data_IF_068954603949
#
_entry.id   IF_068954603949
#
_cell.length_a   1.000
_cell.length_b   1.000
_cell.length_c   1.000
_cell.angle_alpha   90.00
_cell.angle_beta   90.00
_cell.angle_gamma   90.00
#
_symmetry.space_group_name_H-M   'P 1'
#
loop_
_entity.id
_entity.type
_entity.pdbx_description
1 polymer ?
#
# COMPACT_ATOMS: atom_id res chain seq x y z
N UNK A 1 43.00 -58.73 -53.63
CA UNK A 1 41.45 -58.61 -53.13
C UNK A 1 41.75 -57.49 -52.07
N UNK A 2 40.95 -56.01 -52.74
CA UNK A 2 39.70 -55.81 -51.81
C UNK A 2 40.02 -55.25 -50.39
N UNK A 3 40.05 -54.19 -49.62
CA UNK A 3 39.23 -53.09 -50.18
C UNK A 3 39.80 -51.68 -49.45
N UNK A 4 39.41 -50.58 -49.97
CA UNK A 4 39.52 -49.09 -49.28
C UNK A 4 38.14 -48.29 -49.57
N UNK A 5 37.79 -48.47 -48.19
CA UNK A 5 36.35 -47.48 -47.82
C UNK A 5 36.49 -45.94 -47.40
N UNK A 6 35.96 -45.60 -48.65
CA UNK A 6 35.79 -44.11 -48.55
C UNK A 6 35.16 -43.79 -47.63
N UNK A 7 35.22 -42.70 -46.74
CA UNK A 7 34.36 -41.77 -45.79
C UNK A 7 33.79 -40.68 -46.30
N UNK A 8 32.55 -40.42 -46.54
CA UNK A 8 31.92 -39.19 -47.42
C UNK A 8 31.50 -38.07 -46.10
N UNK A 9 32.44 -37.41 -45.61
CA UNK A 9 31.83 -36.16 -44.50
C UNK A 9 30.67 -35.38 -45.30
N UNK A 10 29.69 -35.37 -44.98
CA UNK A 10 28.38 -34.57 -45.03
C UNK A 10 28.14 -33.30 -44.21
N UNK A 11 28.63 -32.20 -44.89
CA UNK A 11 28.60 -30.81 -43.78
C UNK A 11 26.54 -30.49 -43.90
N UNK A 12 26.67 -30.53 -42.61
CA UNK A 12 24.74 -29.80 -42.00
C UNK A 12 25.26 -28.44 -42.27
N UNK A 13 24.39 -27.54 -42.96
CA UNK A 13 24.07 -26.04 -42.52
C UNK A 13 23.21 -25.62 -42.11
N UNK A 14 22.92 -25.50 -40.46
CA UNK A 14 21.81 -25.12 -39.78
C UNK A 14 21.54 -23.95 -39.93
N UNK A 15 20.74 -23.15 -40.95
CA UNK A 15 20.42 -21.90 -41.11
C UNK A 15 19.39 -21.64 -40.03
N UNK A 16 20.10 -20.71 -38.60
CA UNK A 16 19.53 -19.85 -37.84
C UNK A 16 18.57 -18.91 -38.12
N UNK A 17 16.97 -18.97 -37.49
CA UNK A 17 16.01 -17.94 -38.39
C UNK A 17 16.16 -17.43 -36.33
N UNK A 18 16.17 -16.04 -36.93
CA UNK A 18 16.16 -14.65 -35.70
C UNK A 18 14.80 -15.11 -35.19
N UNK A 19 14.37 -15.12 -33.88
CA UNK A 19 13.51 -14.95 -33.34
C UNK A 19 13.48 -13.58 -32.60
N UNK A 20 12.58 -13.16 -32.99
CA UNK A 20 12.02 -11.42 -32.94
C UNK A 20 12.21 -11.70 -31.43
N UNK A 21 12.50 -9.96 -30.66
CA UNK A 21 12.37 -10.40 -29.04
C UNK A 21 10.73 -10.17 -28.70
N UNK A 22 10.22 -11.30 -27.53
CA UNK A 22 9.06 -11.44 -26.76
C UNK A 22 9.15 -9.73 -26.37
N UNK A 23 8.45 -9.08 -26.44
CA UNK A 23 8.27 -7.78 -25.64
C UNK A 23 7.58 -8.34 -24.52
N UNK A 24 8.24 -7.91 -23.07
CA UNK A 24 7.19 -8.51 -22.07
C UNK A 24 6.73 -7.27 -21.60
N UNK A 25 5.37 -7.47 -22.63
CA UNK A 25 3.92 -6.61 -21.69
C UNK A 25 4.18 -5.87 -19.91
N UNK A 26 4.43 -4.70 -19.76
CA UNK A 26 4.90 -4.72 -18.35
C UNK A 26 3.02 -4.92 -17.64
N UNK A 27 3.54 -5.60 -16.28
CA UNK A 27 1.80 -5.61 -15.55
C UNK A 27 1.40 -4.38 -15.77
N UNK A 28 -0.03 -4.15 -16.15
CA UNK A 28 -0.81 -2.91 -15.33
C UNK A 28 -0.60 -2.63 -13.91
N UNK A 29 -0.44 -1.68 -13.59
CA UNK A 29 -0.82 -0.50 -12.15
C UNK A 29 -1.38 -1.62 -11.25
N UNK A 30 -1.31 -2.22 -10.32
CA UNK A 30 -2.47 -2.61 -9.22
C UNK A 30 -3.37 -1.24 -9.13
N UNK A 31 -4.94 -1.50 -9.10
CA UNK A 31 -5.92 -0.62 -8.58
C UNK A 31 -5.94 -0.08 -7.11
N UNK A 32 -6.58 0.86 -6.80
CA UNK A 32 -6.51 1.21 -5.86
C UNK A 32 -7.25 0.26 -4.43
N UNK A 33 -8.12 -0.30 -5.01
CA UNK A 33 -8.96 -1.39 -4.45
C UNK A 33 -7.88 -2.26 -4.15
N UNK A 34 -7.02 -3.13 -5.20
CA UNK A 34 -6.05 -3.87 -5.16
C UNK A 34 -5.07 -3.49 -3.89
N UNK A 35 -4.39 -2.24 -4.20
CA UNK A 35 -3.61 -1.98 -2.50
C UNK A 35 -4.29 -1.97 -1.49
N UNK A 36 -5.65 -1.65 -1.41
CA UNK A 36 -6.04 -1.80 -0.23
C UNK A 36 -6.64 -3.21 0.09
N UNK A 37 -6.89 -4.39 -0.36
CA UNK A 37 -6.79 -5.70 -0.19
C UNK A 37 -5.69 -6.11 0.43
N UNK A 38 -4.61 -5.68 -0.46
CA UNK A 38 -2.75 -6.13 0.15
C UNK A 38 -2.75 -5.52 1.09
N UNK A 39 -3.07 -4.59 1.87
CA UNK A 39 -3.03 -3.79 2.98
C UNK A 39 -3.67 -4.80 4.44
N UNK A 40 -4.76 -4.90 3.93
CA UNK A 40 -5.79 -5.48 5.11
C UNK A 40 -5.26 -7.05 4.76
N UNK A 41 -4.48 -7.57 4.03
CA UNK A 41 -4.25 -9.10 3.85
C UNK A 41 -4.06 -9.76 5.30
N UNK A 42 -2.51 -9.36 5.88
CA UNK A 42 -1.88 -9.99 7.27
C UNK A 42 -3.03 -9.69 8.05
N UNK A 43 -3.61 -9.06 8.38
CA UNK A 43 -4.93 -8.79 9.08
C UNK A 43 -5.78 -9.79 9.03
N UNK A 44 -6.62 -9.94 7.60
CA UNK A 44 -7.15 -11.00 7.12
C UNK A 44 -6.67 -12.56 7.42
N UNK A 45 -5.56 -12.58 7.26
CA UNK A 45 -4.82 -13.86 7.39
C UNK A 45 -4.46 -14.44 8.88
N UNK A 46 -4.16 -13.67 9.73
CA UNK A 46 -4.52 -14.00 11.13
C UNK A 46 -5.60 -12.89 12.02
N UNK A 47 -6.94 -12.80 11.87
CA UNK A 47 -7.63 -11.89 12.88
C UNK A 47 -7.81 -11.70 13.61
N UNK A 48 -7.19 -12.73 14.60
CA UNK A 48 -7.03 -12.49 16.60
C UNK A 48 -5.67 -12.70 16.71
N UNK A 49 -4.73 -12.45 16.09
CA UNK A 49 -3.32 -12.73 16.29
C UNK A 49 -3.33 -11.72 17.29
N UNK A 50 -1.82 -11.88 18.42
CA UNK A 50 -1.50 -11.22 19.25
C UNK A 50 -0.23 -10.44 18.57
N UNK A 51 0.01 -8.76 18.90
CA UNK A 51 0.87 -8.08 18.19
C UNK A 51 2.34 -8.26 18.43
N UNK A 52 2.67 -9.48 18.74
CA UNK A 52 3.68 -10.35 18.29
C UNK A 52 3.81 -10.53 16.65
N UNK A 53 3.23 -10.55 15.95
CA UNK A 53 3.02 -10.53 14.43
C UNK A 53 3.59 -8.67 14.28
N UNK A 54 4.44 -8.46 13.85
CA UNK A 54 5.30 -7.30 13.31
C UNK A 54 4.52 -6.81 11.98
N UNK A 55 3.07 -6.32 12.08
CA UNK A 55 2.83 -5.57 10.38
C UNK A 55 2.96 -4.09 10.99
N UNK A 56 3.74 -3.56 10.12
CA UNK A 56 4.22 -2.03 10.31
C UNK A 56 3.31 -1.55 9.52
N UNK A 57 1.94 -1.09 10.05
CA UNK A 57 0.70 -0.55 9.16
C UNK A 57 1.67 1.37 8.43
N UNK A 58 2.63 1.76 9.24
CA UNK A 58 3.28 3.11 8.36
C UNK A 58 3.87 2.71 7.44
N UNK A 59 5.10 1.94 7.47
CA UNK A 59 5.36 1.30 6.79
C UNK A 59 5.02 1.17 5.05
N UNK A 60 3.66 0.26 5.64
CA UNK A 60 2.53 -0.30 5.05
C UNK A 60 1.81 1.04 3.97
N UNK A 61 1.56 1.91 4.74
CA UNK A 61 1.12 2.98 4.00
C UNK A 61 2.16 4.13 2.89
N UNK A 62 3.16 3.93 3.81
CA UNK A 62 4.33 4.83 2.80
C UNK A 62 4.64 4.01 1.34
N UNK A 63 4.74 3.00 2.02
CA UNK A 63 5.17 2.16 0.17
C UNK A 63 4.38 2.65 -0.98
N UNK A 64 2.78 2.83 -0.93
CA UNK A 64 1.93 3.40 -1.49
C UNK A 64 1.78 4.67 -1.75
N UNK A 65 2.11 5.60 -0.71
CA UNK A 65 1.90 6.93 -0.64
C UNK A 65 2.27 7.75 -1.67
N UNK A 66 1.50 9.21 -1.60
CA UNK A 66 1.85 10.25 -2.79
C UNK A 66 3.23 11.08 -1.69
N UNK A 67 4.07 11.54 -2.65
CA UNK A 67 4.92 12.23 -2.13
C UNK A 67 4.93 13.10 -0.81
N UNK A 68 3.94 13.33 -0.65
CA UNK A 68 3.25 14.41 0.19
C UNK A 68 3.28 14.05 1.53
N UNK A 69 2.56 13.05 1.49
CA UNK A 69 2.06 11.79 2.67
C UNK A 69 3.18 11.16 3.21
N UNK A 70 4.10 10.64 1.98
CA UNK A 70 5.58 9.88 2.17
C UNK A 70 6.18 11.00 3.11
N UNK A 71 6.89 12.37 2.80
CA UNK A 71 7.20 12.87 3.38
C UNK A 71 7.21 13.32 5.16
N UNK A 72 5.53 13.63 5.19
CA UNK A 72 4.46 13.59 6.37
C UNK A 72 4.91 12.05 7.06
N UNK A 73 4.90 10.94 7.01
CA UNK A 73 5.00 9.67 7.29
C UNK A 73 6.80 9.86 7.94
N UNK A 74 7.73 9.68 7.32
CA UNK A 74 8.92 9.89 7.44
C UNK A 74 9.29 11.35 8.40
N UNK A 75 8.85 12.11 8.48
CA UNK A 75 9.00 13.20 9.62
C UNK A 75 8.64 12.86 11.12
N UNK A 76 7.51 11.53 11.05
CA UNK A 76 6.85 11.09 12.12
C UNK A 76 7.91 10.33 12.39
N UNK A 77 8.21 9.47 11.71
CA UNK A 77 9.58 8.21 12.36
C UNK A 77 10.78 8.84 12.78
N UNK A 78 10.93 10.34 12.24
CA UNK A 78 12.57 10.74 12.40
C UNK A 78 12.49 11.50 13.80
N UNK A 79 10.99 11.83 14.33
CA UNK A 79 10.40 12.29 15.35
C UNK A 79 10.91 10.57 16.47
N UNK A 80 10.03 9.75 16.21
CA UNK A 80 10.41 9.03 16.68
C UNK A 80 11.52 8.34 17.04
N UNK A 81 12.36 8.18 16.23
CA UNK A 81 14.27 8.03 16.25
C UNK A 81 14.75 8.50 17.13
N UNK A 82 14.78 10.16 17.10
CA UNK A 82 15.11 11.22 17.70
C UNK A 82 14.63 11.45 19.22
N UNK A 83 12.95 11.35 19.69
CA UNK A 83 12.92 11.22 21.04
C UNK A 83 12.43 9.77 21.80
N UNK A 84 12.87 8.80 21.04
CA UNK A 84 12.26 7.34 21.65
C UNK A 84 11.13 7.04 21.96
N UNK A 85 10.22 7.95 22.02
CA UNK A 85 8.84 8.00 22.02
C UNK A 85 7.78 7.92 21.05
N UNK A 86 6.58 7.97 21.61
CA UNK A 86 5.38 7.98 20.89
C UNK A 86 5.28 9.89 20.26
N UNK A 87 5.00 9.72 18.80
CA UNK A 87 5.04 11.01 18.45
C UNK A 87 2.94 11.31 18.31
N UNK A 88 3.42 11.71 16.79
CA UNK A 88 1.76 11.93 16.28
C UNK A 88 1.08 10.45 15.74
N UNK A 89 1.68 9.55 15.41
CA UNK A 89 1.00 8.16 15.80
C UNK A 89 1.82 7.65 16.50
N UNK A 90 0.67 7.18 17.02
CA UNK A 90 0.16 6.06 18.65
C UNK A 90 -0.16 4.76 18.21
N UNK A 91 -1.04 4.10 16.91
CA UNK A 91 -2.06 3.45 16.82
C UNK A 91 -1.48 2.78 15.65
N UNK A 92 -2.38 1.56 15.23
CA UNK A 92 -2.45 0.75 13.72
C UNK A 92 -3.09 1.37 12.47
N UNK A 93 -2.12 2.15 11.80
CA UNK A 93 -3.46 2.80 11.01
C UNK A 93 -4.41 2.22 9.67
N UNK A 94 -3.79 0.72 9.74
CA UNK A 94 -5.02 -0.20 8.71
C UNK A 94 -5.98 -0.23 9.71
N UNK A 95 -5.83 -0.72 10.60
CA UNK A 95 -7.09 -1.54 11.75
C UNK A 95 -7.29 -0.43 12.79
N UNK A 96 -7.48 0.68 12.95
CA UNK A 96 -7.52 1.79 14.08
C UNK A 96 -7.43 1.30 15.26
N UNK A 97 -6.42 0.86 15.70
CA UNK A 97 -6.43 0.25 16.91
C UNK A 97 -4.52 -0.14 17.54
N UNK A 98 -4.92 0.02 18.74
CA UNK A 98 -3.36 -0.98 19.09
C UNK A 98 -2.91 -2.68 19.16
N UNK A 99 -4.25 -2.98 18.86
CA UNK A 99 -4.64 -4.38 18.66
C UNK A 99 -5.68 -4.95 17.47
N UNK A 100 -5.81 -6.31 17.47
CA UNK A 100 -7.09 -6.18 15.87
C UNK A 100 -7.61 -7.82 16.73
N UNK A 101 -9.32 -7.59 16.25
CA UNK A 101 -9.89 -8.97 16.35
C UNK A 101 -10.61 -8.49 14.72
N UNK A 102 -10.19 -8.55 13.92
CA UNK A 102 -11.41 -8.40 12.69
C UNK A 102 -12.63 -9.09 12.34
N UNK A 103 -13.49 -8.87 11.88
CA UNK A 103 -14.46 -9.32 11.55
C UNK A 103 -15.65 -8.51 10.53
N UNK A 104 -16.41 -9.37 9.15
CA UNK A 104 -17.37 -8.60 8.49
C UNK A 104 -16.48 -7.37 7.61
N UNK A 105 -15.00 -7.71 7.07
CA UNK A 105 -14.21 -6.86 5.99
C UNK A 105 -15.36 -6.84 4.88
N UNK A 106 -15.30 -6.26 4.52
CA UNK A 106 -16.07 -4.91 3.25
C UNK A 106 -15.44 -4.06 2.57
N UNK A 107 -15.22 -4.07 1.24
CA UNK A 107 -14.50 -3.05 0.36
C UNK A 107 -15.47 -2.25 -0.57
N UNK A 108 -15.43 -0.74 -0.71
CA UNK A 108 -16.25 -0.17 -1.94
C UNK A 108 -15.68 0.77 -2.15
N UNK A 109 -15.43 0.79 -3.63
CA UNK A 109 -14.81 1.69 -4.67
C UNK A 109 -15.45 2.69 -5.63
N UNK A 110 -15.45 3.96 -5.07
CA UNK A 110 -15.91 4.99 -6.34
C UNK A 110 -14.39 5.60 -7.06
N UNK A 111 -14.63 5.39 -8.46
CA UNK A 111 -13.73 6.02 -9.33
C UNK A 111 -14.03 7.17 -9.71
N UNK A 112 -13.21 8.66 -10.40
CA UNK A 112 -13.51 9.71 -10.85
C UNK A 112 -12.09 10.24 -11.60
N UNK A 113 -11.77 9.69 -13.00
CA UNK A 113 -10.41 10.18 -13.48
C UNK A 113 -9.46 9.94 -13.12
N UNK A 114 -8.97 10.72 -12.57
CA UNK A 114 -7.31 10.45 -11.78
C UNK A 114 -7.27 10.78 -10.44
N UNK A 115 -8.65 10.11 -9.88
CA UNK A 115 -9.17 10.27 -8.42
C UNK A 115 -9.53 9.01 -8.35
N UNK A 116 -9.47 8.01 -6.65
CA UNK A 116 -10.35 6.96 -6.62
C UNK A 116 -11.04 7.64 -4.94
N UNK A 117 -11.50 7.09 -4.32
CA UNK A 117 -12.13 6.88 -2.58
C UNK A 117 -12.05 4.95 -2.39
N UNK A 118 -11.48 4.09 -1.75
CA UNK A 118 -11.98 2.97 -1.44
C UNK A 118 -11.96 2.90 0.22
N UNK A 119 -13.36 2.59 0.21
CA UNK A 119 -13.66 2.48 1.59
C UNK A 119 -14.05 1.16 2.29
N UNK A 120 -12.75 1.01 3.51
CA UNK A 120 -12.57 -0.18 3.78
C UNK A 120 -14.29 -0.50 5.02
N UNK A 121 -14.57 -1.41 5.56
CA UNK A 121 -15.67 -1.52 6.30
C UNK A 121 -15.07 -2.87 7.03
N UNK A 122 -15.47 -2.54 8.14
CA UNK A 122 -15.12 -4.22 8.96
C UNK A 122 -15.59 -3.50 10.84
N UNK A 123 -15.56 -4.79 11.41
CA UNK A 123 -15.38 -4.70 13.08
C UNK A 123 -14.21 -5.04 13.59
N UNK A 124 -13.64 -4.26 14.06
CA UNK A 124 -12.31 -4.55 15.60
C UNK A 124 -12.43 -4.24 16.77
N UNK A 125 -13.49 -4.62 17.44
CA UNK A 125 -13.90 -4.20 19.06
C UNK A 125 -15.41 -3.28 18.52
N UNK A 126 -15.17 -2.71 18.02
CA UNK A 126 -16.52 -1.72 17.44
C UNK A 126 -16.35 -1.84 15.27
N UNK A 127 -17.62 -1.14 15.19
CA UNK A 127 -18.08 -1.00 13.50
C UNK A 127 -16.79 0.09 13.27
N UNK A 128 -15.62 0.01 12.45
CA UNK A 128 -15.13 0.56 11.75
C UNK A 128 -15.28 1.02 10.18
N UNK A 129 -14.88 2.51 10.02
CA UNK A 129 -15.18 2.88 8.31
C UNK A 129 -13.39 3.72 8.15
N UNK A 130 -12.91 3.30 7.18
CA UNK A 130 -12.09 4.05 6.68
C UNK A 130 -11.59 4.35 5.21
N UNK A 131 -11.77 5.53 5.05
CA UNK A 131 -11.88 5.84 3.52
C UNK A 131 -10.38 5.96 2.69
N UNK A 132 -9.79 5.20 1.92
CA UNK A 132 -8.26 5.79 1.43
C UNK A 132 -8.88 6.46 0.28
N UNK A 133 -7.90 7.90 0.11
CA UNK A 133 -8.10 8.57 -0.79
C UNK A 133 -7.00 8.25 -2.07
N UNK A 134 -6.70 8.45 -2.67
CA UNK A 134 -6.01 7.96 -4.19
C UNK A 134 -5.81 9.25 -4.97
N UNK A 135 -4.97 9.55 -5.85
CA UNK A 135 -4.48 9.94 -7.05
C UNK A 135 -3.90 8.82 -7.89
N UNK A 136 -3.86 9.68 -8.91
CA UNK A 136 -3.12 9.33 -10.34
C UNK A 136 -1.86 9.61 -10.03
N UNK A 137 -1.00 9.32 -9.76
CA UNK A 137 0.47 10.29 -10.13
C UNK A 137 1.77 9.43 -10.94
N UNK A 138 1.76 9.61 -12.19
CA UNK A 138 3.42 9.06 -12.38
C UNK A 138 2.65 7.45 -13.03
N UNK A 139 1.70 7.73 -13.96
CA UNK A 139 0.69 6.16 -14.18
C UNK A 139 0.67 5.26 -12.99
N UNK A 140 1.06 5.69 -11.92
CA UNK A 140 0.36 4.95 -10.41
C UNK A 140 -0.56 5.30 -9.85
N UNK A 141 -1.41 4.41 -8.66
CA UNK A 141 -2.29 5.00 -7.85
C UNK A 141 -1.68 4.93 -6.60
N UNK A 142 -1.86 6.47 -5.82
CA UNK A 142 -0.87 6.23 -4.94
C UNK A 142 -1.98 6.94 -3.81
N UNK A 143 -1.75 6.55 -2.35
CA UNK A 143 -2.66 7.23 -1.04
C UNK A 143 -2.12 8.34 -0.83
N UNK A 144 -3.10 9.57 -0.90
CA UNK A 144 -2.76 10.60 -0.98
C UNK A 144 -3.30 11.06 0.50
N UNK A 145 -4.44 10.39 0.99
CA UNK A 145 -4.58 10.61 2.60
C UNK A 145 -5.46 9.03 3.29
N UNK A 146 -5.59 8.54 4.26
CA UNK A 146 -6.37 8.11 5.03
C UNK A 146 -7.13 8.57 5.72
N UNK A 147 -8.49 8.17 6.12
CA UNK A 147 -9.62 9.10 6.28
C UNK A 147 -10.21 7.92 7.65
N UNK A 148 -10.11 8.13 8.74
CA UNK A 148 -11.15 7.03 9.77
C UNK A 148 -12.51 8.11 9.68
N UNK A 149 -13.52 7.68 9.57
CA UNK A 149 -14.37 8.09 9.16
C UNK A 149 -15.80 7.36 10.86
N UNK A 150 -16.26 8.43 11.46
CA UNK A 150 -17.17 8.07 12.52
C UNK A 150 -18.43 7.44 11.86
N UNK A 151 -18.83 6.35 12.56
CA UNK A 151 -20.01 5.75 11.99
C UNK A 151 -21.82 6.87 12.22
N UNK A 152 -21.30 7.42 13.13
CA UNK A 152 -22.24 8.15 13.95
C UNK A 152 -22.78 10.14 13.28
N UNK A 153 -23.37 9.88 12.61
CA UNK A 153 -23.88 11.28 12.03
C UNK A 153 -24.21 12.17 13.26
N UNK A 154 -24.03 12.16 14.44
CA UNK A 154 -24.78 12.65 15.22
C UNK A 154 -23.26 13.47 16.12
N UNK A 155 -22.10 12.87 16.04
CA UNK A 155 -20.88 13.28 16.68
C UNK A 155 -20.13 14.57 16.23
N UNK A 156 -20.52 15.86 16.82
CA UNK A 156 -19.60 16.97 16.38
C UNK A 156 -18.14 17.16 16.26
N UNK A 157 -17.69 15.61 16.17
CA UNK A 157 -16.31 15.89 15.94
C UNK A 157 -15.99 15.26 14.30
N UNK A 158 -14.98 16.28 13.96
CA UNK A 158 -15.03 15.82 12.78
C UNK A 158 -14.05 13.99 12.35
N UNK A 159 -13.88 14.24 11.13
CA UNK A 159 -13.48 12.66 10.81
C UNK A 159 -11.94 12.76 10.94
N UNK A 160 -10.94 12.09 11.39
CA UNK A 160 -9.69 12.09 11.38
C UNK A 160 -9.01 11.44 10.20
N UNK A 161 -8.14 12.77 9.71
CA UNK A 161 -6.84 12.55 9.01
C UNK A 161 -5.99 12.23 9.21
N UNK A 162 -5.13 11.40 8.19
CA UNK A 162 -3.45 11.10 8.31
C UNK A 162 -3.07 11.92 8.26
N UNK A 163 -3.20 12.67 6.75
CA UNK A 163 -2.33 13.78 6.34
C UNK A 163 -2.48 14.95 7.06
N UNK A 164 -3.99 15.38 7.43
CA UNK A 164 -4.35 16.58 7.86
C UNK A 164 -3.32 16.64 9.63
N UNK A 165 -3.33 15.52 10.12
CA UNK A 165 -2.64 14.85 11.50
C UNK A 165 -1.23 15.25 11.55
N UNK A 166 -0.70 14.97 10.37
CA UNK A 166 0.72 14.79 10.05
C UNK A 166 1.18 16.06 9.46
N UNK A 167 0.38 16.99 8.58
CA UNK A 167 1.21 17.88 8.23
C UNK A 167 0.27 19.29 9.61
N UNK A 168 -0.21 18.97 10.54
CA UNK A 168 -0.35 19.84 11.62
C UNK A 168 0.88 19.53 12.09
N UNK A 169 1.43 18.60 12.49
CA UNK A 169 2.44 18.37 13.70
C UNK A 169 3.86 18.62 12.87
N UNK A 170 3.75 18.58 11.31
CA UNK A 170 5.24 18.61 10.58
C UNK A 170 5.10 19.14 9.13
N UNK A 171 3.62 19.95 8.88
CA UNK A 171 3.50 20.85 7.47
C UNK A 171 4.08 21.68 7.86
N UNK A 172 4.56 22.59 6.61
CA UNK A 172 4.72 24.38 6.90
C UNK A 172 4.11 25.19 7.86
N UNK A 173 3.42 25.12 7.89
CA UNK A 173 2.72 26.13 9.20
C UNK A 173 2.62 25.16 10.81
N UNK A 174 3.63 24.08 10.92
CA UNK A 174 3.21 23.72 12.20
C UNK A 174 3.68 24.61 13.01
N UNK A 175 2.76 24.71 14.60
CA UNK A 175 3.30 24.98 15.32
C UNK A 175 4.75 25.00 15.74
N UNK A 176 5.72 25.52 15.68
CA UNK A 176 6.76 24.91 16.46
C UNK A 176 7.03 25.18 17.88
N UNK A 177 6.04 24.20 18.21
CA UNK A 177 6.45 23.84 19.84
C UNK A 177 7.71 23.08 20.43
N UNK A 178 8.52 24.78 20.63
CA UNK A 178 9.92 24.79 21.09
C UNK A 178 9.90 24.32 22.77
#
# INVERSE_FOLDING_TARGET
MKRAAAVLLALSLAASLPMPPSASAKAPPPTPQAIVEALYRPYLADPHAEKDIATDSVASIHRHATPALARLLDADRACQARTQGLCALDFDLIVDGQDWNLSGFGLETLSAGDTATVTARFTNGTPRVLAYHFVMSGGRWRVDDLVILKDDAAASDQPWSLKDTLAREYGPAAKKHR
#
